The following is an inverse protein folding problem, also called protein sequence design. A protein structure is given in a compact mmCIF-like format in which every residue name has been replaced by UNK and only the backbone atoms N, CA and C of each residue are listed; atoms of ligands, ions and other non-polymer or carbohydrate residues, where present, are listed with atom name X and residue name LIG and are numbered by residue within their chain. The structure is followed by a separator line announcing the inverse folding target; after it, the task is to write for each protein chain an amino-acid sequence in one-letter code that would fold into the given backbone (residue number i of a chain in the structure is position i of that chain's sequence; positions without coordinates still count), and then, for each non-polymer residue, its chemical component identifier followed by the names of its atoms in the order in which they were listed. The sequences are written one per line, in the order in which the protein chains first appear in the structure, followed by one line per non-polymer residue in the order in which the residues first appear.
data_IF_737093765724
#
_entry.id   IF_737093765724
#
_cell.length_a   1.000
_cell.length_b   1.000
_cell.length_c   1.000
_cell.angle_alpha   90.00
_cell.angle_beta   90.00
_cell.angle_gamma   90.00
#
_symmetry.space_group_name_H-M   'P 1'
#
loop_
_entity.id
_entity.type
_entity.pdbx_description
1 polymer ?
#
# COMPACT_ATOMS: atom_id res chain seq x y z
N UNK A 1 6.27 -15.42 -0.49
CA UNK A 1 7.11 -14.40 -0.56
C UNK A 1 7.52 -13.56 0.55
N UNK A 2 8.34 -13.90 1.76
CA UNK A 2 8.27 -12.99 2.82
C UNK A 2 8.91 -11.43 3.11
N UNK A 3 9.10 -11.39 3.85
CA UNK A 3 10.05 -9.37 3.81
C UNK A 3 11.43 -9.77 3.22
N UNK A 4 11.48 -7.93 2.41
CA UNK A 4 12.83 -8.62 1.42
C UNK A 4 14.26 -8.64 2.59
N UNK A 5 14.87 -9.11 2.31
CA UNK A 5 15.84 -9.52 3.06
C UNK A 5 16.88 -8.36 3.78
N UNK A 6 17.89 -8.27 4.83
CA UNK A 6 18.41 -7.24 5.12
C UNK A 6 19.12 -6.27 4.14
N UNK A 7 19.64 -7.10 3.32
CA UNK A 7 20.67 -7.10 2.23
C UNK A 7 20.12 -6.28 1.19
N UNK A 8 19.07 -7.08 0.69
CA UNK A 8 18.05 -6.50 -0.42
C UNK A 8 17.64 -4.77 -0.03
N UNK A 9 17.11 -4.33 0.99
CA UNK A 9 16.92 -3.43 1.78
C UNK A 9 18.17 -2.09 1.39
N UNK A 10 19.71 -2.61 1.96
CA UNK A 10 20.87 -1.98 1.90
C UNK A 10 20.76 -1.60 0.61
N UNK A 11 20.82 -2.55 -0.15
CA UNK A 11 20.95 -2.00 -2.02
C UNK A 11 20.08 -0.98 -2.41
N UNK A 12 19.26 -0.98 -1.59
CA UNK A 12 17.82 -0.20 -2.25
C UNK A 12 18.20 1.41 -1.47
N UNK A 13 18.77 1.37 -0.38
CA UNK A 13 18.73 2.74 0.07
C UNK A 13 20.26 3.26 -0.41
N UNK A 14 21.27 2.23 -0.24
CA UNK A 14 22.26 2.97 -1.40
C UNK A 14 22.06 3.89 -2.35
N UNK A 15 21.31 2.55 -3.31
CA UNK A 15 20.47 3.33 -4.51
C UNK A 15 19.99 4.62 -4.53
N UNK A 16 19.39 4.94 -3.68
CA UNK A 16 18.75 6.01 -3.21
C UNK A 16 19.75 7.15 -2.96
N UNK A 17 21.07 6.33 -2.52
CA UNK A 17 21.82 8.25 -2.08
C UNK A 17 21.82 8.25 -0.45
N UNK A 18 20.95 6.85 0.35
CA UNK A 18 21.16 7.25 1.17
C UNK A 18 21.91 6.22 2.12
N UNK A 19 22.74 6.54 3.20
CA UNK A 19 23.62 5.27 3.73
C UNK A 19 22.80 4.79 5.11
N UNK A 20 22.87 3.77 5.00
CA UNK A 20 22.04 2.67 6.54
C UNK A 20 22.90 3.27 7.64
N UNK A 21 23.88 3.49 7.47
CA UNK A 21 24.57 4.11 8.94
C UNK A 21 24.20 5.22 9.12
N UNK A 22 24.50 6.30 8.16
CA UNK A 22 23.53 7.44 8.74
C UNK A 22 22.15 7.50 9.16
N UNK A 23 21.50 6.82 8.58
CA UNK A 23 19.84 6.70 9.41
C UNK A 23 19.85 5.76 10.78
N UNK A 24 20.87 4.73 11.05
CA UNK A 24 21.33 4.25 11.95
C UNK A 24 21.70 5.28 13.11
N UNK A 25 22.39 6.02 12.50
CA UNK A 25 22.88 7.03 13.72
C UNK A 25 21.87 8.43 13.66
N UNK A 26 20.90 8.90 13.11
CA UNK A 26 19.43 9.73 13.18
C UNK A 26 18.75 8.87 13.97
N UNK A 27 18.56 7.68 13.39
CA UNK A 27 16.59 7.31 13.48
C UNK A 27 17.44 6.32 14.64
N UNK A 28 17.92 5.36 14.74
CA UNK A 28 18.48 4.64 15.21
C UNK A 28 18.73 3.10 14.83
N UNK A 29 18.98 1.95 14.80
CA UNK A 29 19.23 0.60 14.49
C UNK A 29 17.81 -0.01 14.03
N UNK A 30 17.92 -0.63 12.40
CA UNK A 30 16.89 -0.97 12.14
C UNK A 30 17.23 -2.93 12.21
N UNK A 31 18.11 -2.73 13.09
CA UNK A 31 17.74 -4.36 13.65
C UNK A 31 16.75 -4.25 15.21
N UNK A 32 15.84 -4.67 14.79
CA UNK A 32 14.99 -5.23 15.68
C UNK A 32 13.96 -6.67 15.62
N UNK A 33 14.21 -6.72 16.94
CA UNK A 33 13.71 -8.29 17.78
C UNK A 33 12.69 -8.53 16.73
N UNK A 34 12.03 -9.54 16.76
CA UNK A 34 11.24 -10.72 16.10
C UNK A 34 10.04 -10.36 17.10
N UNK A 35 8.66 -9.32 16.92
CA UNK A 35 7.69 -9.21 18.09
C UNK A 35 7.07 -10.86 18.06
N UNK A 36 6.68 -10.89 19.11
CA UNK A 36 5.67 -12.03 19.55
C UNK A 36 4.55 -11.58 19.32
N UNK A 37 3.34 -12.09 18.35
CA UNK A 37 2.06 -11.71 18.30
C UNK A 37 1.20 -12.42 19.08
N UNK A 38 0.75 -11.84 19.38
CA UNK A 38 -0.62 -11.50 20.41
C UNK A 38 -1.44 -12.14 19.72
N UNK A 39 -2.18 -11.60 18.65
CA UNK A 39 -3.19 -12.41 18.01
C UNK A 39 -3.23 -12.31 16.98
N UNK A 40 -3.22 -13.07 15.88
CA UNK A 40 -3.35 -13.31 14.37
C UNK A 40 -4.44 -12.86 13.82
N UNK A 41 -5.05 -11.69 12.80
CA UNK A 41 -6.15 -11.67 12.34
C UNK A 41 -6.24 -12.06 10.86
N UNK A 42 -7.49 -12.46 10.61
CA UNK A 42 -8.03 -13.27 9.21
C UNK A 42 -8.45 -11.98 8.75
N UNK A 43 -8.51 -12.20 7.24
CA UNK A 43 -9.61 -11.39 6.73
C UNK A 43 -10.92 -11.89 6.50
N UNK A 44 -12.05 -10.28 7.41
CA UNK A 44 -12.88 -10.47 7.36
C UNK A 44 -13.44 -10.72 8.65
N UNK A 45 -12.25 -10.46 9.80
CA UNK A 45 -12.54 -10.26 10.89
C UNK A 45 -12.66 -8.75 11.67
N UNK A 46 -13.10 -8.82 13.13
CA UNK A 46 -13.07 -7.66 13.37
C UNK A 46 -12.08 -6.98 14.30
N UNK A 47 -11.59 -5.84 14.29
CA UNK A 47 -10.68 -5.55 15.57
C UNK A 47 -11.74 -4.05 16.05
N UNK A 48 -12.17 -4.87 17.14
CA UNK A 48 -13.39 -3.41 17.74
C UNK A 48 -14.17 -3.62 16.40
N UNK A 49 -14.53 -2.52 16.17
CA UNK A 49 -15.43 -1.85 15.22
C UNK A 49 -14.92 -1.93 13.80
N UNK A 50 -13.94 -2.18 13.66
CA UNK A 50 -12.68 -1.89 12.38
C UNK A 50 -12.89 -3.66 11.91
N UNK A 51 -13.26 -3.92 10.23
CA UNK A 51 -13.75 -4.99 10.04
C UNK A 51 -11.85 -4.72 8.64
N UNK A 52 -11.24 -5.84 9.18
CA UNK A 52 -10.37 -6.47 8.20
C UNK A 52 -10.24 -6.87 6.77
N UNK A 53 -9.94 -6.14 5.68
CA UNK A 53 -9.57 -6.39 4.27
C UNK A 53 -8.38 -6.97 4.20
N UNK A 54 -7.79 -7.96 3.59
CA UNK A 54 -6.65 -8.27 3.09
C UNK A 54 -6.41 -7.25 2.06
N UNK A 55 -4.81 -6.53 1.52
CA UNK A 55 -4.83 -6.35 0.28
C UNK A 55 -3.30 -6.40 0.22
N UNK A 56 -2.76 -7.33 -0.01
CA UNK A 56 -1.05 -7.59 -0.43
C UNK A 56 -1.29 -7.04 -1.53
N UNK A 57 0.42 -7.00 -2.07
CA UNK A 57 0.98 -6.59 -3.22
C UNK A 57 1.78 -4.92 -2.95
N UNK A 58 1.23 -4.54 -2.20
CA UNK A 58 1.62 -3.01 -2.76
C UNK A 58 3.17 -2.72 -2.33
N UNK A 59 3.31 -3.63 -1.40
CA UNK A 59 4.89 -2.99 -0.93
C UNK A 59 5.78 -4.76 -1.10
N UNK A 60 6.62 -4.88 -1.51
CA UNK A 60 8.03 -5.84 -1.83
C UNK A 60 8.43 -6.05 -0.51
N UNK A 61 8.38 -7.85 -0.40
CA UNK A 61 8.51 -8.41 1.21
C UNK A 61 7.73 -7.59 2.45
N UNK A 62 7.21 -6.46 2.38
CA UNK A 62 6.67 -5.84 3.84
C UNK A 62 5.32 -6.32 4.17
N UNK A 63 4.35 -6.67 3.34
CA UNK A 63 3.24 -7.30 3.42
C UNK A 63 2.76 -8.51 2.39
N UNK A 64 2.53 -9.40 2.78
CA UNK A 64 1.79 -10.59 2.40
C UNK A 64 0.87 -10.61 3.41
N UNK A 65 1.01 -10.38 4.67
CA UNK A 65 -0.09 -9.64 5.42
C UNK A 65 -0.72 -8.43 5.80
N UNK A 66 -0.89 -7.75 4.68
CA UNK A 66 -1.21 -6.14 4.43
C UNK A 66 -2.58 -5.95 4.29
N UNK A 67 -3.09 -5.34 5.18
CA UNK A 67 -4.56 -5.32 5.55
C UNK A 67 -4.51 -3.29 5.45
N UNK A 68 -6.18 -3.81 5.21
CA UNK A 68 -6.65 -1.88 5.63
C UNK A 68 -7.87 -2.53 6.01
N UNK A 69 -8.31 -1.17 6.83
CA UNK A 69 -8.90 -1.34 7.61
C UNK A 69 -10.29 -0.56 7.34
N UNK A 70 -11.51 -1.04 7.44
CA UNK A 70 -13.21 -0.52 7.35
C UNK A 70 -13.86 -0.13 8.77
N UNK A 71 -14.26 1.01 8.54
CA UNK A 71 -15.09 1.54 9.57
C UNK A 71 -16.22 1.94 9.17
N UNK A 72 -17.65 0.98 9.07
CA UNK A 72 -18.83 0.97 8.37
C UNK A 72 -19.51 2.21 8.79
N UNK A 73 -19.71 2.56 10.05
CA UNK A 73 -20.34 3.90 10.57
C UNK A 73 -19.97 4.86 9.73
N UNK A 74 -19.13 5.24 9.60
CA UNK A 74 -18.30 6.53 9.08
C UNK A 74 -17.99 6.05 7.46
N UNK A 75 -18.44 5.39 7.04
CA UNK A 75 -17.81 4.77 5.73
C UNK A 75 -16.62 5.26 5.40
N UNK A 76 -15.65 4.61 6.51
CA UNK A 76 -14.32 5.38 6.34
C UNK A 76 -13.32 3.79 6.29
N UNK A 77 -12.05 4.40 4.91
CA UNK A 77 -11.29 2.90 4.75
C UNK A 77 -10.11 3.54 5.32
N UNK A 78 -9.44 3.07 6.01
CA UNK A 78 -7.84 3.50 6.49
C UNK A 78 -7.16 2.28 5.44
N UNK A 79 -6.36 2.73 4.68
CA UNK A 79 -5.90 1.66 3.35
C UNK A 79 -4.75 1.62 3.75
N UNK A 80 -3.89 2.16 4.40
CA UNK A 80 -2.35 1.88 4.61
C UNK A 80 -1.80 2.45 3.51
N UNK A 81 -0.59 1.37 2.68
CA UNK A 81 0.05 1.34 1.86
C UNK A 81 -0.81 1.00 0.22
N UNK A 82 -2.35 0.76 0.62
CA UNK A 82 -2.63 0.35 -0.71
C UNK A 82 -2.48 1.09 -2.16
N UNK A 83 -2.62 2.71 -1.36
CA UNK A 83 -3.03 3.76 -2.17
C UNK A 83 -1.63 4.68 -2.00
N UNK A 84 -1.67 5.35 -2.77
CA UNK A 84 -0.93 6.97 -2.57
C UNK A 84 -1.35 7.74 -3.20
N UNK A 85 -1.27 8.92 -2.14
CA UNK A 85 -1.76 10.26 -3.08
C UNK A 85 -0.67 11.31 -2.99
N UNK A 86 -0.25 11.96 -4.03
CA UNK A 86 0.88 12.76 -3.69
C UNK A 86 2.04 12.65 -2.82
N UNK A 87 2.60 11.40 -3.47
CA UNK A 87 3.50 11.02 -2.45
C UNK A 87 4.93 10.59 -3.21
N UNK A 88 5.95 10.87 -2.89
CA UNK A 88 7.35 10.45 -3.41
C UNK A 88 7.75 11.19 -4.66
N UNK A 89 6.97 12.22 -5.02
CA UNK A 89 7.20 13.41 -5.73
C UNK A 89 6.16 12.98 -7.00
N UNK A 90 5.16 11.84 -7.18
CA UNK A 90 4.41 11.54 -8.03
C UNK A 90 2.98 12.75 -7.43
N UNK A 91 2.32 12.80 -8.84
CA UNK A 91 1.28 13.81 -8.45
C UNK A 91 0.33 12.63 -8.86
N UNK A 92 -0.85 13.62 -8.04
CA UNK A 92 -2.51 12.21 -8.42
C UNK A 92 -2.17 11.09 -7.41
N UNK A 93 -2.90 10.39 -7.52
CA UNK A 93 -2.91 9.19 -6.99
C UNK A 93 -2.88 8.07 -7.81
N UNK A 94 -2.10 6.97 -7.02
CA UNK A 94 -1.16 5.55 -7.59
C UNK A 94 -1.65 4.78 -6.54
N UNK A 95 -2.32 3.21 -7.05
CA UNK A 95 -1.90 2.00 -6.59
C UNK A 95 -0.80 1.40 -6.31
N UNK A 96 0.11 1.92 -7.13
CA UNK A 96 1.73 1.29 -7.16
C UNK A 96 2.78 2.21 -7.27
N UNK A 97 3.47 2.56 -6.59
CA UNK A 97 4.69 3.35 -7.00
C UNK A 97 6.05 2.26 -7.96
N UNK A 98 6.16 2.59 -8.82
CA UNK A 98 7.24 1.81 -9.73
C UNK A 98 8.61 1.21 -8.55
N UNK A 99 8.60 2.75 -7.83
CA UNK A 99 9.75 2.72 -6.78
C UNK A 99 10.20 1.82 -5.80
N UNK A 100 8.71 1.81 -4.95
CA UNK A 100 8.38 0.69 -3.88
C UNK A 100 7.83 -0.45 -4.59
N UNK A 101 6.62 -0.56 -4.99
CA UNK A 101 6.32 -2.14 -5.52
C UNK A 101 6.74 -2.81 -6.19
N UNK A 102 6.82 -4.37 -6.33
CA UNK A 102 7.57 -5.68 -7.15
C UNK A 102 6.39 -6.79 -7.25
N UNK A 103 5.11 -6.46 -6.73
CA UNK A 103 3.89 -7.10 -7.54
C UNK A 103 2.75 -6.69 -7.97
N UNK A 104 2.56 -5.37 -9.16
CA UNK A 104 1.63 -4.09 -9.55
C UNK A 104 0.74 -5.01 -9.81
N UNK A 105 0.49 -6.82 -10.21
CA UNK A 105 -0.84 -7.43 -10.18
C UNK A 105 -1.48 -7.95 -8.88
N UNK A 106 -0.88 -8.19 -8.13
CA UNK A 106 -1.52 -8.13 -6.88
C UNK A 106 -2.34 -6.93 -6.21
N UNK A 107 -1.30 -6.17 -6.15
CA UNK A 107 -1.47 -4.51 -5.98
C UNK A 107 -2.60 -4.09 -6.40
N UNK A 108 -2.67 -4.61 -8.03
CA UNK A 108 -4.33 -4.10 -8.78
C UNK A 108 -5.88 -4.71 -8.40
N UNK A 109 -5.67 -6.02 -8.08
CA UNK A 109 -6.59 -6.96 -6.85
C UNK A 109 -7.10 -6.26 -6.03
N UNK A 110 -6.06 -5.87 -4.83
CA UNK A 110 -6.25 -5.66 -3.90
C UNK A 110 -6.88 -4.08 -3.99
N UNK A 111 -6.35 -3.19 -4.56
CA UNK A 111 -7.37 -2.16 -5.05
C UNK A 111 -8.69 -2.02 -5.82
N UNK A 112 -8.93 -3.08 -6.58
CA UNK A 112 -9.91 -3.55 -6.99
C UNK A 112 -11.01 -4.15 -5.89
N UNK A 113 -10.86 -5.14 -4.98
CA UNK A 113 -11.36 -5.42 -3.97
C UNK A 113 -12.04 -4.27 -3.07
N UNK A 114 -10.76 -3.18 -3.06
CA UNK A 114 -11.20 -1.54 -1.99
C UNK A 114 -12.58 -1.26 -2.79
N UNK A 115 -12.01 -0.79 -4.18
CA UNK A 115 -13.13 -0.22 -5.11
C UNK A 115 -14.86 -0.82 -4.93
N UNK A 116 -14.66 -1.98 -4.42
CA UNK A 116 -16.32 -2.79 -3.90
C UNK A 116 -16.94 -2.39 -2.37
N UNK A 117 -15.70 -1.65 -1.66
CA UNK A 117 -16.24 -1.34 -0.47
C UNK A 117 -16.94 -0.28 -0.70
N UNK A 118 -18.32 -0.09 0.60
CA UNK A 118 -19.12 1.11 0.49
C UNK A 118 -18.06 2.34 1.68
N UNK A 119 -17.24 2.65 1.10
CA UNK A 119 -16.79 4.02 2.39
C UNK A 119 -16.95 4.91 0.93
N UNK A 120 -16.83 5.93 2.14
CA UNK A 120 -16.98 7.36 0.67
C UNK A 120 -15.72 8.40 1.43
N UNK A 121 -14.48 7.88 2.58
CA UNK A 121 -13.48 8.56 3.39
C UNK A 121 -12.44 7.65 3.07
N UNK A 122 -11.69 8.03 2.52
CA UNK A 122 -9.96 7.55 2.08
C UNK A 122 -8.73 7.56 3.25
N UNK A 123 -8.15 7.22 4.26
CA UNK A 123 -6.98 7.69 4.66
C UNK A 123 -5.80 6.65 4.15
N UNK A 124 -4.82 7.63 3.83
CA UNK A 124 -3.50 6.63 3.18
C UNK A 124 -2.46 6.83 4.21
N UNK A 125 -1.70 5.49 4.54
CA UNK A 125 -0.25 6.49 5.14
C UNK A 125 0.50 7.36 4.60
N UNK A 126 0.51 7.69 3.15
CA UNK A 126 1.48 8.83 2.28
C UNK A 126 0.60 9.01 1.37
N UNK A 127 -0.48 10.58 1.57
CA UNK A 127 -0.80 11.70 0.84
C UNK A 127 -0.61 13.16 1.53
N UNK A 128 -0.29 13.95 1.05
CA UNK A 128 -0.63 15.59 0.77
C UNK A 128 -1.50 15.89 1.89
N UNK A 129 -3.03 15.17 1.44
CA UNK A 129 -4.13 15.65 2.31
C UNK A 129 -4.94 14.28 2.01
N UNK A 130 -6.03 14.09 3.39
CA UNK A 130 -7.27 12.94 3.02
C UNK A 130 -8.40 13.50 2.07
N UNK A 131 -8.74 12.35 1.87
CA UNK A 131 -9.77 12.44 0.76
C UNK A 131 -11.29 11.59 1.51
N UNK A 132 -11.86 13.11 1.88
CA UNK A 132 -12.91 12.63 2.76
C UNK A 132 -14.43 12.66 2.11
N UNK A 133 -14.57 12.63 0.76
CA UNK A 133 -15.69 12.63 0.36
C UNK A 133 -15.50 11.72 -1.37
N UNK A 134 -16.48 11.35 -1.58
CA UNK A 134 -16.35 10.97 -3.05
C UNK A 134 -14.73 9.49 -3.20
N UNK A 135 -14.42 9.37 -2.23
CA UNK A 135 -13.58 8.06 -1.47
C UNK A 135 -13.24 7.12 -2.98
N UNK A 136 -14.75 6.54 -3.15
CA UNK A 136 -14.82 5.38 -3.39
C UNK A 136 -14.96 5.59 -4.85
N UNK A 137 -15.32 6.81 -6.01
CA UNK A 137 -15.19 6.87 -7.29
C UNK A 137 -13.99 7.30 -7.68
N UNK A 138 -12.70 8.02 -6.62
CA UNK A 138 -11.86 8.02 -7.11
C UNK A 138 -11.10 7.01 -7.45
N UNK A 139 -11.24 6.04 -6.38
CA UNK A 139 -10.69 4.36 -5.97
C UNK A 139 -10.65 3.81 -7.44
N UNK A 140 -12.42 3.76 -7.72
CA UNK A 140 -12.87 3.14 -9.28
C UNK A 140 -11.83 3.63 -10.26
N UNK A 141 -11.70 4.97 -10.45
CA UNK A 141 -11.68 5.73 -11.88
C UNK A 141 -10.23 5.41 -11.68
N UNK A 142 -9.38 5.00 -10.42
CA UNK A 142 -7.65 4.62 -10.38
C UNK A 142 -7.55 3.25 -10.74
N UNK A 143 -8.20 2.42 -10.48
CA UNK A 143 -8.05 1.07 -11.13
C UNK A 143 -8.69 0.84 -12.61
N UNK A 144 -9.45 1.67 -12.97
CA UNK A 144 -10.15 1.78 -14.60
C UNK A 144 -8.93 2.34 -15.22
N UNK A 145 -8.19 3.27 -14.77
CA UNK A 145 -7.05 3.89 -15.51
C UNK A 145 -5.98 3.04 -15.43
N UNK A 146 -5.38 2.96 -14.27
CA UNK A 146 -4.48 1.56 -14.26
C UNK A 146 -4.99 0.12 -14.98
N UNK A 147 -5.73 -0.68 -15.50
CA UNK A 147 -6.10 -1.51 -16.00
C UNK A 147 -6.05 -1.12 -17.81
N UNK A 148 -6.55 -0.16 -17.95
CA UNK A 148 -6.45 0.41 -18.96
C UNK A 148 -5.01 0.65 -19.46
N UNK A 149 -4.36 1.17 -18.50
CA UNK A 149 -2.53 1.74 -18.69
C UNK A 149 -2.25 0.09 -19.57
N UNK A 150 -2.16 -0.71 -18.45
CA UNK A 150 -1.64 -2.26 -18.65
C UNK A 150 -1.98 -2.62 -19.77
N UNK A 151 -3.13 -2.61 -20.40
CA UNK A 151 -3.82 -3.03 -21.79
C UNK A 151 -2.64 -2.32 -22.81
N UNK A 152 -2.98 -1.34 -22.54
CA UNK A 152 -2.28 -0.43 -23.63
C UNK A 152 -0.46 -0.53 -23.85
N UNK A 153 0.47 -1.23 -22.53
CA UNK A 153 1.44 -1.32 -22.59
C UNK A 153 1.54 -2.87 -23.35
N UNK A 154 0.32 -3.72 -23.20
CA UNK A 154 0.81 -5.11 -23.88
C UNK A 154 0.88 -5.01 -25.20
N UNK A 155 0.18 -4.37 -25.49
CA UNK A 155 -0.33 -3.94 -27.35
C UNK A 155 0.43 -3.02 -27.96
N UNK A 156 1.43 -2.62 -27.51
CA UNK A 156 2.74 -1.81 -27.72
C UNK A 156 3.24 -2.63 -29.42
N UNK A 157 3.45 -2.45 -30.44
CA UNK A 157 4.64 -3.20 -31.20
C UNK A 157 6.07 -2.80 -30.98
N UNK A 158 6.22 -3.80 -30.69
CA UNK A 158 8.11 -4.09 -30.72
C UNK A 158 8.46 -3.42 -32.21
#
# INVERSE_FOLDING_TARGET
MGPPSTQETLEKLENLGVSAESLSREYGTLEVEPISVDDQVSDGDMIGSLKVIHTPGHTPGHTPGHISLYYEKDKLLLGADSIYKKAFGAEGMHISVPQISMDPTTAIVSAQRLSKVNFDKLLMAHQDSPLLEGAREAVEKLVDEYIRNLKSQMFEPL
#
